data_IF_990562161491
#
_entry.id   IF_990562161491
#
_cell.length_a   1.000
_cell.length_b   1.000
_cell.length_c   1.000
_cell.angle_alpha   90.00
_cell.angle_beta   90.00
_cell.angle_gamma   90.00
#
_symmetry.space_group_name_H-M   'P 1'
#
loop_
_entity.id
_entity.type
_entity.pdbx_description
1 polymer ?
#
# COMPACT_ATOMS: atom_id res chain seq x y z
N UNK A 1 12.67 9.02 -4.24
CA UNK A 1 11.66 7.80 -4.59
C UNK A 1 10.45 9.20 -4.13
N UNK A 2 9.58 9.01 -5.18
CA UNK A 2 8.54 10.69 -4.82
C UNK A 2 7.34 9.97 -4.98
N UNK A 3 6.41 9.84 -4.13
CA UNK A 3 5.17 9.48 -4.40
C UNK A 3 3.99 10.13 -5.52
N UNK A 4 3.91 9.19 -6.30
CA UNK A 4 2.59 9.54 -7.37
C UNK A 4 0.72 9.29 -6.95
N UNK A 5 0.67 10.77 -6.65
CA UNK A 5 -0.66 11.15 -6.93
C UNK A 5 -1.78 11.32 -8.01
N UNK A 6 -2.69 10.54 -8.42
CA UNK A 6 -3.27 10.81 -9.43
C UNK A 6 -4.54 11.53 -8.64
N UNK A 7 -4.79 12.77 -9.55
CA UNK A 7 -5.44 13.48 -8.85
C UNK A 7 -6.35 14.36 -10.33
N UNK A 8 -7.37 14.71 -9.89
CA UNK A 8 -8.59 15.64 -10.49
C UNK A 8 -9.63 15.09 -11.30
N UNK A 9 -10.53 15.45 -11.74
CA UNK A 9 -11.89 14.63 -12.50
C UNK A 9 -11.93 12.98 -12.07
N UNK A 10 -11.72 12.25 -10.41
CA UNK A 10 -11.37 11.12 -10.54
C UNK A 10 -12.99 10.66 -10.53
N UNK A 11 -14.03 11.37 -10.08
CA UNK A 11 -15.47 10.68 -9.57
C UNK A 11 -16.23 12.00 -10.08
N UNK A 12 -15.63 13.21 -10.95
CA UNK A 12 -16.34 13.95 -11.04
C UNK A 12 -18.27 14.36 -11.07
N UNK A 13 -18.61 13.53 -11.38
CA UNK A 13 -20.04 13.19 -12.10
C UNK A 13 -20.48 12.50 -10.19
N UNK A 14 -19.72 12.64 -9.42
CA UNK A 14 -20.08 12.52 -7.82
C UNK A 14 -20.24 13.58 -7.29
N UNK A 15 -20.20 14.67 -7.50
CA UNK A 15 -20.73 16.14 -7.08
C UNK A 15 -22.10 16.09 -6.78
N UNK A 16 -22.47 15.59 -8.22
CA UNK A 16 -24.46 16.31 -8.13
C UNK A 16 -24.98 14.73 -8.26
N UNK A 17 -24.63 13.44 -8.33
CA UNK A 17 -24.78 12.22 -8.59
C UNK A 17 -24.44 11.27 -7.94
N UNK A 18 -25.49 10.41 -6.86
CA UNK A 18 -24.76 9.58 -6.02
C UNK A 18 -23.74 8.43 -6.82
N UNK A 19 -23.61 8.09 -7.78
CA UNK A 19 -22.80 7.27 -8.85
C UNK A 19 -22.12 8.04 -9.66
N UNK A 20 -20.62 7.32 -10.20
CA UNK A 20 -20.08 7.64 -11.22
C UNK A 20 -20.42 7.33 -12.57
N UNK A 21 -20.33 7.99 -13.32
CA UNK A 21 -19.76 7.39 -14.45
C UNK A 21 -19.35 6.44 -15.42
N UNK A 22 -19.20 5.06 -16.20
CA UNK A 22 -18.77 4.12 -16.84
C UNK A 22 -17.18 4.70 -16.62
N UNK A 23 -16.31 5.42 -17.22
CA UNK A 23 -15.42 6.38 -17.65
C UNK A 23 -14.74 6.39 -16.75
N UNK A 24 -15.31 7.33 -15.38
CA UNK A 24 -14.48 7.86 -14.38
C UNK A 24 -14.15 6.38 -13.42
N UNK A 25 -15.36 5.64 -13.30
CA UNK A 25 -15.05 4.19 -12.85
C UNK A 25 -13.61 3.32 -13.12
N UNK A 26 -13.59 3.70 -14.80
CA UNK A 26 -12.35 2.89 -15.61
C UNK A 26 -11.50 3.32 -14.93
N UNK A 27 -11.30 5.20 -15.17
CA UNK A 27 -9.97 5.62 -15.06
C UNK A 27 -9.19 5.86 -13.49
N UNK A 28 -9.96 5.41 -12.51
CA UNK A 28 -9.82 5.02 -11.21
C UNK A 28 -9.18 3.22 -11.01
N UNK A 29 -9.60 2.34 -11.99
CA UNK A 29 -8.96 1.71 -11.82
C UNK A 29 -7.86 1.12 -12.87
N UNK A 30 -7.70 2.24 -13.85
CA UNK A 30 -6.74 2.55 -14.85
C UNK A 30 -5.55 2.89 -13.75
N UNK A 31 -5.46 4.40 -12.87
CA UNK A 31 -4.84 4.54 -11.97
C UNK A 31 -3.83 3.76 -11.16
N UNK A 32 -4.75 2.67 -10.64
CA UNK A 32 -5.15 1.30 -9.83
C UNK A 32 -3.96 0.73 -10.93
N UNK A 33 -4.01 0.33 -11.99
CA UNK A 33 -3.37 -0.45 -12.81
C UNK A 33 -1.39 0.14 -13.60
N UNK A 34 -1.61 1.07 -13.03
CA UNK A 34 -0.41 1.85 -13.74
C UNK A 34 0.44 1.96 -12.36
N UNK A 35 0.06 1.23 -11.10
CA UNK A 35 0.71 2.14 -9.84
C UNK A 35 1.21 2.59 -9.01
N UNK A 36 0.02 4.04 -9.30
CA UNK A 36 -0.14 4.96 -8.55
C UNK A 36 -0.33 4.63 -7.41
N UNK A 37 0.51 5.45 -6.48
CA UNK A 37 0.49 5.62 -5.10
C UNK A 37 -0.66 5.76 -3.99
N UNK A 38 -1.62 6.95 -4.81
CA UNK A 38 -2.72 7.22 -4.49
C UNK A 38 -3.85 7.98 -5.48
N UNK A 39 -4.61 7.82 -5.12
CA UNK A 39 -5.99 8.38 -6.14
C UNK A 39 -6.03 9.90 -4.51
N UNK A 40 -7.03 10.85 -5.55
CA UNK A 40 -7.35 11.42 -4.90
C UNK A 40 -8.65 12.75 -5.57
N UNK A 41 -9.46 12.76 -4.10
CA UNK A 41 -10.64 13.48 -4.83
C UNK A 41 -11.05 14.95 -4.31
N UNK A 42 -11.54 15.53 -4.88
CA UNK A 42 -11.28 17.31 -4.66
C UNK A 42 -12.78 17.83 -4.54
N UNK A 43 -13.20 18.44 -5.54
CA UNK A 43 -14.79 18.62 -5.42
C UNK A 43 -16.40 18.07 -4.49
N UNK A 44 -15.55 16.48 -4.96
CA UNK A 44 -16.54 15.43 -4.99
C UNK A 44 -16.65 15.10 -3.46
N UNK A 45 -15.74 15.32 -2.46
CA UNK A 45 -15.36 15.65 -1.12
C UNK A 45 -16.20 17.27 -0.48
N UNK A 46 -14.95 17.80 -1.78
CA UNK A 46 -15.04 19.57 -0.86
C UNK A 46 -16.38 20.48 -0.69
N UNK A 47 -16.97 20.17 -1.96
CA UNK A 47 -18.19 21.33 -2.47
C UNK A 47 -19.29 19.88 -3.03
N UNK A 48 -19.16 18.73 -3.10
CA UNK A 48 -20.37 17.91 -3.88
C UNK A 48 -21.68 17.78 -2.49
N UNK A 49 -22.39 16.91 -3.17
CA UNK A 49 -23.76 16.90 -2.74
C UNK A 49 -23.80 14.94 -2.04
N UNK A 50 -22.28 14.72 -2.29
CA UNK A 50 -22.69 12.89 -1.99
C UNK A 50 -20.78 12.31 -1.71
N UNK A 51 -19.97 12.87 -0.60
CA UNK A 51 -18.87 13.50 -0.21
C UNK A 51 -18.53 11.63 0.83
N UNK A 52 -19.64 11.46 1.14
CA UNK A 52 -19.31 10.06 1.55
C UNK A 52 -19.28 8.96 0.62
N UNK A 53 -19.76 8.94 -0.11
CA UNK A 53 -20.61 7.94 -1.43
C UNK A 53 -19.31 8.47 -2.23
N UNK A 54 -18.84 8.91 -2.35
CA UNK A 54 -17.71 9.55 -3.07
C UNK A 54 -16.61 8.61 -3.06
N UNK A 55 -15.80 8.73 -1.61
CA UNK A 55 -15.43 7.71 -0.81
C UNK A 55 -15.61 6.39 -0.85
N UNK A 56 -16.68 5.43 -0.62
CA UNK A 56 -16.89 4.34 -0.53
C UNK A 56 -16.74 3.85 -1.92
N UNK A 57 -17.14 4.68 -3.05
CA UNK A 57 -17.20 4.32 -3.85
C UNK A 57 -15.62 4.24 -4.84
N UNK A 58 -14.69 4.90 -4.60
CA UNK A 58 -13.48 5.40 -4.54
C UNK A 58 -12.90 3.96 -3.80
N UNK A 59 -13.23 3.58 -2.48
CA UNK A 59 -12.48 2.80 -2.07
C UNK A 59 -12.98 0.94 -2.98
N UNK A 60 -14.36 1.64 -3.29
CA UNK A 60 -14.86 -0.59 -3.81
C UNK A 60 -14.08 -0.31 -5.14
N UNK A 61 -13.89 0.35 -6.14
CA UNK A 61 -13.30 0.09 -7.25
C UNK A 61 -11.75 -0.12 -6.94
N UNK A 62 -10.87 0.70 -6.13
CA UNK A 62 -9.90 0.50 -5.67
C UNK A 62 -9.50 -0.99 -5.68
N UNK A 63 -10.34 -1.68 -4.74
CA UNK A 63 -10.14 -3.28 -3.71
C UNK A 63 -10.57 -3.52 -5.28
N UNK A 64 -11.86 -3.50 -5.87
CA UNK A 64 -11.83 -4.23 -7.16
C UNK A 64 -10.40 -4.32 -8.53
N UNK A 65 -9.97 -3.40 -8.10
CA UNK A 65 -8.79 -3.27 -9.68
C UNK A 65 -7.96 -3.80 -8.56
N UNK A 66 -7.44 -3.79 -7.37
CA UNK A 66 -6.48 -4.71 -7.11
C UNK A 66 -6.91 -5.98 -7.07
N UNK A 67 -8.16 -6.34 -6.59
CA UNK A 67 -8.21 -7.97 -6.59
C UNK A 67 -7.96 -8.50 -8.28
N UNK A 68 -8.57 -7.69 -8.78
CA UNK A 68 -8.16 -8.45 -10.46
C UNK A 68 -6.85 -7.97 -10.83
N UNK A 69 -6.13 -7.30 -10.30
CA UNK A 69 -4.63 -7.76 -10.45
C UNK A 69 -3.93 -9.03 -9.78
N UNK A 70 -4.46 -9.34 -8.87
CA UNK A 70 -3.65 -10.47 -8.54
C UNK A 70 -3.97 -11.56 -9.58
N UNK A 71 -5.14 -11.75 -10.20
CA UNK A 71 -5.29 -12.38 -10.88
C UNK A 71 -4.41 -12.73 -12.66
N UNK A 72 -3.97 -11.50 -12.56
CA UNK A 72 -2.60 -11.48 -13.86
C UNK A 72 -1.42 -11.51 -13.56
N UNK A 73 -0.68 -12.24 -13.59
CA UNK A 73 0.61 -12.30 -13.67
C UNK A 73 1.42 -11.24 -13.79
N UNK A 74 2.03 -11.10 -13.18
CA UNK A 74 2.65 -9.90 -13.28
C UNK A 74 4.09 -9.87 -13.54
N UNK A 75 4.46 -10.02 -14.91
CA UNK A 75 5.59 -10.44 -15.29
C UNK A 75 6.35 -8.69 -15.32
N UNK A 76 6.20 -7.76 -14.73
CA UNK A 76 5.88 -6.40 -14.40
C UNK A 76 7.93 -5.87 -13.98
N UNK A 77 8.51 -6.81 -13.85
CA UNK A 77 9.82 -5.95 -13.70
C UNK A 77 10.69 -7.37 -14.05
N UNK A 78 11.28 -6.71 -15.48
CA UNK A 78 12.36 -7.34 -15.74
C UNK A 78 13.76 -7.26 -14.99
N UNK A 79 14.03 -7.91 -14.20
CA UNK A 79 15.33 -7.81 -13.02
C UNK A 79 16.10 -6.45 -13.40
N UNK A 80 16.12 -5.34 -13.00
CA UNK A 80 17.07 -4.11 -13.65
C UNK A 80 17.89 -4.75 -12.58
N UNK A 81 19.31 -4.98 -14.13
CA UNK A 81 20.68 -4.48 -13.53
C UNK A 81 20.63 -3.80 -12.32
N UNK A 82 20.74 -3.61 -11.30
CA UNK A 82 21.68 -2.99 -10.22
C UNK A 82 22.15 -2.88 -9.02
N UNK A 83 23.34 -2.20 -8.94
CA UNK A 83 24.33 -2.20 -7.95
C UNK A 83 23.44 -2.11 -6.46
N UNK A 84 22.11 -1.43 -6.71
CA UNK A 84 21.48 -1.05 -4.55
C UNK A 84 21.43 -2.21 -4.54
N UNK A 85 22.20 -2.78 -3.82
CA UNK A 85 21.94 -3.77 -2.24
C UNK A 85 20.53 -4.04 -2.26
N UNK A 86 20.09 -3.13 -1.27
CA UNK A 86 18.49 -2.77 -0.75
C UNK A 86 17.25 -2.97 -1.56
N UNK A 87 17.93 -2.61 -3.20
CA UNK A 87 16.62 -3.00 -3.96
C UNK A 87 16.45 -4.73 -4.59
N UNK A 88 17.78 -4.95 -4.53
CA UNK A 88 17.81 -6.39 -4.53
C UNK A 88 17.33 -7.50 -3.09
N UNK A 89 17.28 -6.58 -1.68
CA UNK A 89 16.89 -7.59 -1.09
C UNK A 89 15.28 -7.27 -1.21
N UNK A 90 14.96 -6.02 -1.82
CA UNK A 90 13.46 -5.58 -1.42
C UNK A 90 12.92 -6.71 -2.72
N UNK A 91 13.03 -7.13 -3.39
CA UNK A 91 12.90 -8.05 -4.93
C UNK A 91 13.02 -9.66 -4.41
N UNK A 92 13.79 -9.61 -3.16
CA UNK A 92 13.86 -11.03 -2.85
C UNK A 92 12.87 -11.21 -1.80
N UNK A 93 12.89 -10.09 -1.25
CA UNK A 93 11.36 -10.20 -0.14
C UNK A 93 9.93 -10.27 -0.79
N UNK A 94 10.02 -9.64 -2.24
CA UNK A 94 8.68 -9.87 -3.18
C UNK A 94 8.64 -10.89 -3.45
N UNK A 95 9.84 -11.89 -4.10
CA UNK A 95 9.76 -13.16 -4.48
C UNK A 95 9.50 -14.07 -3.58
N UNK A 96 9.82 -14.04 -2.24
CA UNK A 96 9.59 -14.94 -0.85
C UNK A 96 7.96 -15.12 -0.99
N UNK A 97 7.64 -13.68 -0.33
CA UNK A 97 5.75 -13.99 -0.11
C UNK A 97 5.32 -14.31 -1.89
N UNK A 98 5.69 -14.01 -2.99
CA UNK A 98 4.78 -14.24 -3.84
C UNK A 98 5.08 -16.06 -4.10
N UNK A 99 6.26 -16.79 -3.60
CA UNK A 99 6.07 -18.10 -3.47
C UNK A 99 5.40 -18.58 -2.82
N UNK A 100 5.30 -18.27 -1.50
CA UNK A 100 4.75 -19.00 -0.41
C UNK A 100 3.37 -18.11 0.39
N UNK A 101 2.13 -19.15 -0.30
CA UNK A 101 0.74 -18.86 -0.09
C UNK A 101 0.65 -18.40 1.50
N UNK A 102 1.24 -18.88 2.54
CA UNK A 102 1.03 -18.81 4.10
C UNK A 102 2.06 -17.24 4.46
N UNK A 103 2.68 -16.60 3.19
CA UNK A 103 3.48 -15.32 3.81
C UNK A 103 1.93 -14.31 3.75
N UNK A 104 1.68 -14.05 4.97
CA UNK A 104 0.49 -12.64 4.95
C UNK A 104 0.85 -11.61 4.67
N UNK A 105 1.93 -11.23 4.92
CA UNK A 105 2.61 -9.65 5.23
C UNK A 105 4.28 -9.60 4.98
N UNK A 106 4.54 -8.36 4.73
CA UNK A 106 6.10 -8.68 4.99
C UNK A 106 6.49 -7.07 6.24
N UNK A 107 7.35 -7.78 6.57
CA UNK A 107 7.55 -6.30 8.27
C UNK A 107 8.53 -6.09 8.19
N UNK A 108 9.05 -4.58 7.75
CA UNK A 108 10.37 -3.71 7.90
C UNK A 108 10.57 -2.55 9.03
N UNK A 109 12.19 -2.72 9.11
CA UNK A 109 12.15 -1.77 10.52
C UNK A 109 12.97 -0.70 9.85
N UNK A 110 12.63 0.70 9.71
CA UNK A 110 12.86 1.74 9.00
C UNK A 110 13.29 2.83 9.81
N UNK A 111 14.03 3.65 9.78
CA UNK A 111 14.55 5.47 10.52
C UNK A 111 14.38 6.25 9.19
N UNK A 112 14.71 6.00 8.22
CA UNK A 112 14.28 6.79 7.12
C UNK A 112 13.22 6.58 6.43
N UNK A 113 12.42 5.36 6.42
CA UNK A 113 11.12 4.97 5.63
C UNK A 113 12.00 4.51 3.90
N UNK A 114 13.27 4.49 4.07
CA UNK A 114 13.68 4.21 2.85
C UNK A 114 13.28 2.70 2.54
N UNK A 115 13.75 2.08 3.16
CA UNK A 115 13.63 0.39 2.70
C UNK A 115 11.98 -0.63 2.44
N UNK A 116 10.90 1.11 3.51
CA UNK A 116 9.25 0.74 3.29
C UNK A 116 9.28 1.16 1.67
N UNK A 117 10.02 2.15 1.70
CA UNK A 117 9.47 2.88 -0.09
C UNK A 117 10.05 1.85 -1.02
N UNK A 118 11.27 1.27 -1.01
CA UNK A 118 11.87 0.25 -1.71
C UNK A 118 11.17 -0.87 -1.97
N UNK A 119 10.30 -1.60 -0.91
CA UNK A 119 9.41 -2.61 -0.36
C UNK A 119 8.14 -2.36 -1.56
N UNK A 120 7.44 -1.15 -1.59
CA UNK A 120 6.38 -0.46 -1.66
C UNK A 120 6.45 -0.12 -3.46
N UNK A 121 7.60 -0.29 -4.05
CA UNK A 121 8.19 0.03 -5.49
C UNK A 121 7.92 -1.55 -5.77
N UNK A 122 8.88 -2.37 -5.31
CA UNK A 122 8.66 -3.87 -5.99
C UNK A 122 7.00 -4.67 -6.05
N UNK A 123 5.91 -3.95 -5.24
CA UNK A 123 4.50 -4.44 -5.04
C UNK A 123 4.67 -5.77 -4.85
N UNK A 124 4.95 -6.19 -3.65
CA UNK A 124 4.83 -7.81 -2.91
C UNK A 124 3.07 -7.57 -2.96
N UNK A 125 2.59 -8.76 -3.50
CA UNK A 125 1.23 -9.12 -3.00
C UNK A 125 0.76 -9.22 -1.79
N UNK A 126 1.31 -8.62 -0.80
CA UNK A 126 1.10 -8.57 0.79
C UNK A 126 1.26 -7.43 1.35
N UNK A 127 0.61 -6.84 2.77
CA UNK A 127 0.93 -5.69 3.20
C UNK A 127 2.11 -5.78 3.64
N UNK A 128 2.45 -4.55 3.68
CA UNK A 128 4.12 -4.11 4.48
C UNK A 128 3.58 -3.36 5.57
N UNK A 129 3.90 -3.93 6.55
CA UNK A 129 4.36 -3.20 7.73
C UNK A 129 5.27 -2.21 8.10
N UNK A 130 5.56 -1.26 8.06
CA UNK A 130 6.66 -0.22 8.33
C UNK A 130 7.15 0.17 9.46
N UNK A 131 7.37 -0.15 10.43
CA UNK A 131 7.77 0.28 11.99
C UNK A 131 9.08 1.26 12.17
N UNK A 132 8.89 2.32 12.87
CA UNK A 132 9.88 3.33 12.55
C UNK A 132 9.34 4.07 13.88
N UNK A 133 10.38 4.54 14.66
CA UNK A 133 9.77 5.15 16.14
C UNK A 133 9.87 6.93 15.81
N UNK A 134 9.79 6.94 14.59
CA UNK A 134 10.02 8.42 14.10
C UNK A 134 8.53 8.72 13.31
N UNK A 135 7.48 9.37 14.12
CA UNK A 135 6.32 9.88 13.49
C UNK A 135 6.41 10.46 12.64
N UNK A 136 7.09 11.47 11.91
CA UNK A 136 7.75 12.36 10.78
C UNK A 136 7.63 11.22 9.83
N UNK A 137 8.56 9.99 9.87
CA UNK A 137 8.63 9.24 8.69
C UNK A 137 7.18 8.39 8.71
N UNK A 138 6.72 7.97 9.58
CA UNK A 138 5.60 6.90 9.37
C UNK A 138 4.48 7.75 8.77
N UNK A 139 4.26 9.41 8.98
CA UNK A 139 3.04 10.05 8.89
C UNK A 139 3.49 10.33 6.98
N UNK A 140 4.43 9.99 6.70
CA UNK A 140 5.17 10.26 5.01
C UNK A 140 4.95 8.85 4.54
N UNK A 141 5.16 7.66 5.18
CA UNK A 141 4.87 5.95 4.38
C UNK A 141 3.56 6.16 4.11
N UNK A 142 2.44 6.60 4.77
CA UNK A 142 1.30 6.71 4.80
C UNK A 142 0.82 6.93 3.58
N UNK A 143 1.56 7.44 2.58
CA UNK A 143 1.75 8.18 1.17
C UNK A 143 1.52 7.18 0.23
N UNK A 144 2.73 5.63 0.88
CA UNK A 144 3.05 4.81 -0.47
C UNK A 144 2.12 3.59 -0.50
N UNK A 145 2.21 3.60 -1.26
CA UNK A 145 1.60 1.83 -2.06
C UNK A 145 1.64 0.68 -1.21
N UNK A 146 0.62 0.42 -0.50
CA UNK A 146 0.59 -0.80 0.26
C UNK A 146 1.44 -1.03 1.32
N UNK A 147 1.61 0.17 2.12
CA UNK A 147 2.32 0.44 3.57
C UNK A 147 1.66 0.86 4.32
N UNK A 148 1.65 0.20 5.20
CA UNK A 148 0.81 0.17 6.56
C UNK A 148 1.69 0.63 7.33
N UNK A 149 2.13 1.87 7.66
CA UNK A 149 2.98 2.43 8.83
C UNK A 149 3.13 2.45 10.49
N UNK A 150 3.80 2.08 10.85
CA UNK A 150 3.26 1.94 12.50
C UNK A 150 4.48 2.43 13.68
N UNK A 151 3.90 3.29 14.42
CA UNK A 151 4.92 3.76 14.74
C UNK A 151 5.04 3.57 16.72
N UNK A 152 6.51 2.55 16.74
CA UNK A 152 6.65 2.12 17.62
C UNK A 152 8.00 2.33 18.03
N UNK A 153 8.84 2.08 19.32
CA UNK A 153 10.29 2.53 19.46
C UNK A 153 10.39 1.13 19.87
N UNK A 154 10.16 0.04 19.28
CA UNK A 154 10.87 -1.34 19.17
C UNK A 154 12.80 -1.31 19.30
N UNK A 155 12.84 -1.53 20.73
CA UNK A 155 14.34 -1.67 21.01
C UNK A 155 14.65 -3.18 21.12
N UNK A 156 15.57 -4.18 20.95
CA UNK A 156 16.26 -5.22 21.05
C UNK A 156 16.75 -6.55 20.63
N UNK A 157 17.01 -7.16 20.83
CA UNK A 157 17.88 -8.09 20.27
C UNK A 157 16.69 -8.33 18.87
N UNK A 158 16.94 -9.38 17.69
CA UNK A 158 16.27 -9.72 16.64
C UNK A 158 15.21 -10.81 17.42
N UNK A 159 15.45 -11.48 18.37
CA UNK A 159 14.55 -12.08 18.62
C UNK A 159 12.92 -11.36 20.20
N UNK A 160 13.48 -10.31 20.61
CA UNK A 160 12.69 -9.75 21.09
C UNK A 160 12.07 -8.59 20.09
N UNK A 161 12.73 -7.86 19.04
CA UNK A 161 12.00 -7.44 18.05
C UNK A 161 11.15 -8.29 17.45
N UNK A 162 10.58 -9.33 17.02
CA UNK A 162 10.02 -10.52 16.40
C UNK A 162 9.04 -10.51 17.12
N UNK A 163 9.33 -11.19 18.36
CA UNK A 163 8.03 -11.11 19.56
C UNK A 163 7.56 -9.73 19.58
N UNK A 164 7.65 -8.59 19.40
CA UNK A 164 7.19 -7.72 19.42
C UNK A 164 6.03 -7.37 18.48
N UNK A 165 6.74 -7.83 17.33
CA UNK A 165 6.23 -7.83 16.57
C UNK A 165 4.41 -8.50 15.97
N UNK A 166 5.11 -9.61 16.27
CA UNK A 166 3.81 -10.33 16.12
C UNK A 166 3.18 -10.07 17.16
N UNK A 167 3.29 -9.80 18.97
CA UNK A 167 2.02 -9.33 19.34
C UNK A 167 1.88 -7.84 19.06
N UNK A 168 2.40 -6.86 18.45
CA UNK A 168 2.02 -5.75 17.64
C UNK A 168 0.41 -6.21 16.79
N UNK A 169 1.63 -6.95 15.62
CA UNK A 169 0.29 -7.09 15.18
C UNK A 169 -1.16 -7.84 15.38
N UNK A 170 -1.03 -8.55 16.27
CA UNK A 170 -2.43 -9.71 16.41
C UNK A 170 -2.66 -8.75 17.89
N UNK A 171 -2.16 -7.92 18.36
CA UNK A 171 -3.68 -6.43 19.57
C UNK A 171 -3.97 -5.92 18.45
N UNK A 172 -3.47 -5.04 17.61
CA UNK A 172 -4.24 -4.30 16.15
C UNK A 172 -5.21 -5.13 15.31
N UNK A 173 -5.21 -6.15 15.21
CA UNK A 173 -6.05 -7.21 14.81
C UNK A 173 -5.93 -7.24 13.19
N UNK A 174 -4.08 -7.06 12.75
CA UNK A 174 -4.31 -6.76 11.65
C UNK A 174 -3.58 -8.38 10.86
N UNK A 175 -3.26 -9.27 11.97
CA UNK A 175 -2.71 -10.46 11.30
C UNK A 175 -3.81 -11.68 12.66
N UNK A 176 -4.29 -12.36 12.39
CA UNK A 176 -4.83 -13.55 13.11
C UNK A 176 -3.30 -14.21 13.65
N UNK A 177 -3.87 -14.51 14.92
CA UNK A 177 -2.95 -15.72 16.07
C UNK A 177 -2.31 -16.67 14.92
N UNK A 178 -0.90 -16.93 15.14
CA UNK A 178 -0.67 -18.10 14.58
C UNK A 178 -0.42 -18.17 12.89
N UNK A 179 -0.85 -16.54 12.17
CA UNK A 179 -0.60 -16.54 10.78
C UNK A 179 0.73 -15.99 10.75
N UNK A 180 1.93 -16.96 9.71
CA UNK A 180 2.99 -16.59 9.09
C UNK A 180 3.12 -15.30 7.82
#
# INVERSE_FOLDING_TARGET
QIPVITATQMLESMIDSPRPTRAEASDVANAVWELCDAVMLSGETATGNYPVESVAMMDRIIRRAEAATAEFERDVLAQPETDDHSLVVALAARRIVESDPNMKAVVCFTNSGYTALLLSKVHPNAPIYAISPHETVTRRLALARGVIPLCSDLVGSSEELLRSVDQLLTERQHVADGEE
#
